data_IF_242432831956
#
_entry.id   IF_242432831956
#
_cell.length_a   1.000
_cell.length_b   1.000
_cell.length_c   1.000
_cell.angle_alpha   90.00
_cell.angle_beta   90.00
_cell.angle_gamma   90.00
#
_symmetry.space_group_name_H-M   'P 1'
#
loop_
_entity.id
_entity.type
_entity.pdbx_description
1 polymer ?
#
# COMPACT_ATOMS: atom_id res chain seq x y z
N UNK A 1 -12.78 -26.26 -43.03
CA UNK A 1 -11.95 -25.54 -42.39
C UNK A 1 -12.26 -24.23 -41.94
N UNK A 2 -13.25 -23.45 -42.50
CA UNK A 2 -13.71 -22.43 -41.99
C UNK A 2 -14.35 -22.21 -40.35
N UNK A 3 -15.03 -23.50 -40.11
CA UNK A 3 -16.02 -23.14 -38.79
C UNK A 3 -15.04 -23.63 -37.81
N UNK A 4 -13.92 -24.47 -37.69
CA UNK A 4 -12.87 -24.94 -36.82
C UNK A 4 -12.00 -23.64 -36.53
N UNK A 5 -11.88 -22.95 -37.37
CA UNK A 5 -10.83 -21.62 -36.96
C UNK A 5 -12.09 -20.52 -36.45
N UNK A 6 -13.31 -20.52 -36.20
CA UNK A 6 -14.05 -19.88 -35.44
C UNK A 6 -13.74 -20.45 -34.25
N UNK A 7 -14.17 -21.65 -33.97
CA UNK A 7 -14.00 -22.31 -32.48
C UNK A 7 -12.48 -21.70 -31.80
N UNK A 8 -11.50 -22.13 -32.49
CA UNK A 8 -10.52 -21.62 -31.38
C UNK A 8 -10.17 -20.33 -31.20
N UNK A 9 -10.67 -19.04 -32.00
CA UNK A 9 -10.96 -17.58 -31.61
C UNK A 9 -11.70 -17.42 -30.55
N UNK A 10 -12.91 -17.94 -30.45
CA UNK A 10 -14.04 -18.28 -29.64
C UNK A 10 -13.61 -18.46 -27.64
N UNK A 11 -12.55 -19.60 -28.30
CA UNK A 11 -12.40 -19.94 -26.60
C UNK A 11 -10.54 -19.22 -26.33
N UNK A 12 -10.13 -18.35 -27.00
CA UNK A 12 -9.07 -17.14 -27.28
C UNK A 12 -9.72 -15.90 -26.23
N UNK A 13 -10.61 -15.95 -26.53
CA UNK A 13 -11.37 -14.66 -26.08
C UNK A 13 -12.07 -14.94 -24.64
N UNK A 14 -12.30 -16.10 -24.46
CA UNK A 14 -12.71 -16.17 -22.78
C UNK A 14 -11.81 -16.69 -21.93
N UNK A 15 -10.70 -16.19 -21.83
CA UNK A 15 -9.61 -16.53 -21.26
C UNK A 15 -8.90 -14.33 -21.22
N UNK A 16 -9.69 -13.70 -21.48
CA UNK A 16 -9.05 -12.39 -21.28
C UNK A 16 -9.58 -12.25 -20.01
N UNK A 17 -8.50 -12.55 -19.05
CA UNK A 17 -8.39 -12.50 -18.05
C UNK A 17 -9.36 -11.54 -16.80
N UNK A 18 -10.25 -11.85 -16.32
CA UNK A 18 -10.35 -11.56 -14.56
C UNK A 18 -8.95 -10.89 -14.15
N UNK A 19 -8.52 -10.12 -14.56
CA UNK A 19 -7.40 -8.87 -13.72
C UNK A 19 -8.01 -8.72 -12.11
N UNK A 20 -8.58 -9.69 -11.38
CA UNK A 20 -8.73 -9.13 -10.21
C UNK A 20 -7.74 -8.21 -9.75
N UNK A 21 -8.06 -7.43 -8.90
CA UNK A 21 -7.12 -6.35 -8.29
C UNK A 21 -6.41 -7.12 -7.23
N UNK A 22 -5.31 -6.94 -7.08
CA UNK A 22 -4.50 -7.84 -6.15
C UNK A 22 -4.43 -7.32 -4.81
N UNK A 23 -4.27 -8.08 -3.43
CA UNK A 23 -3.81 -7.49 -2.51
C UNK A 23 -2.51 -6.60 -2.22
N UNK A 24 -2.10 -5.38 -2.00
CA UNK A 24 -1.14 -4.90 -2.01
C UNK A 24 -0.22 -5.23 -1.32
N UNK A 25 1.47 -5.75 -1.52
CA UNK A 25 2.40 -5.77 -0.70
C UNK A 25 3.69 -4.87 -1.40
N UNK A 26 4.27 -4.26 -0.97
CA UNK A 26 5.44 -3.34 -1.12
C UNK A 26 6.51 -3.59 0.30
N UNK A 27 7.91 -3.25 -0.40
CA UNK A 27 8.83 -3.65 0.16
C UNK A 27 9.62 -2.57 -0.14
N UNK A 28 10.68 -1.74 0.93
CA UNK A 28 11.56 -0.93 1.02
C UNK A 28 12.41 -0.54 1.95
N UNK A 29 12.98 0.56 1.95
CA UNK A 29 14.38 0.78 3.21
C UNK A 29 13.67 2.03 3.43
N UNK A 30 13.84 2.26 4.62
CA UNK A 30 13.92 3.55 5.20
C UNK A 30 14.92 3.72 6.45
N UNK A 31 16.20 4.52 5.84
CA UNK A 31 17.32 4.01 6.33
C UNK A 31 17.64 3.06 6.38
N UNK A 32 18.50 2.63 7.60
CA UNK A 32 18.51 1.42 7.91
C UNK A 32 17.54 0.13 7.91
N UNK A 33 16.10 0.77 8.21
CA UNK A 33 15.06 -0.15 8.67
C UNK A 33 14.35 -0.71 7.10
N UNK A 34 14.34 -2.05 6.94
CA UNK A 34 13.38 -2.77 5.91
C UNK A 34 12.23 -2.29 6.53
N UNK A 35 11.42 -2.04 5.69
CA UNK A 35 9.76 -1.54 5.86
C UNK A 35 9.37 -2.17 4.75
N UNK A 36 8.40 -3.47 5.13
CA UNK A 36 7.10 -4.32 4.11
C UNK A 36 5.43 -3.54 4.50
N UNK A 37 4.64 -2.94 3.71
CA UNK A 37 4.01 -2.75 4.10
C UNK A 37 2.58 -3.27 2.61
N UNK A 38 1.41 -3.47 3.20
CA UNK A 38 0.29 -4.59 3.28
C UNK A 38 -0.90 -4.45 3.20
N UNK A 39 -1.85 -4.90 2.26
CA UNK A 39 -2.85 -5.11 2.46
C UNK A 39 -3.79 -6.19 2.37
N UNK A 40 -5.00 -6.66 3.22
CA UNK A 40 -5.66 -8.09 2.99
C UNK A 40 -6.31 -8.36 1.41
N UNK A 41 -6.64 -7.07 1.10
CA UNK A 41 -7.72 -6.95 0.00
C UNK A 41 -7.15 -5.70 -0.90
N UNK A 42 -7.34 -5.62 -2.10
CA UNK A 42 -6.53 -4.29 -2.90
C UNK A 42 -7.67 -3.16 -2.24
N UNK A 43 -6.09 -2.22 -2.35
CA UNK A 43 -6.73 -0.72 -2.02
C UNK A 43 -8.04 -0.40 -3.08
N UNK A 44 -8.96 0.46 -2.16
CA UNK A 44 -9.72 0.77 -2.73
C UNK A 44 -10.47 2.69 -2.12
N UNK A 45 -11.37 2.86 -2.78
CA UNK A 45 -11.52 4.07 -1.65
C UNK A 45 -12.34 3.96 -0.49
N UNK A 46 -12.42 4.96 0.24
CA UNK A 46 -12.72 4.70 1.59
C UNK A 46 -11.36 4.16 2.42
N UNK A 47 -12.01 3.20 3.79
CA UNK A 47 -11.15 2.33 5.04
C UNK A 47 -10.18 1.44 4.45
N UNK A 48 -9.05 1.45 4.22
CA UNK A 48 -7.78 0.40 4.11
C UNK A 48 -6.86 0.11 5.49
N UNK A 49 -7.28 -1.33 5.73
CA UNK A 49 -6.42 -2.18 6.51
C UNK A 49 -4.68 -2.32 6.53
N UNK A 50 -3.96 -0.95 6.62
CA UNK A 50 -2.37 -1.20 6.24
C UNK A 50 -1.78 -1.82 7.43
N UNK A 51 -1.16 -3.36 6.93
CA UNK A 51 0.09 -3.46 7.91
C UNK A 51 0.99 -2.71 7.50
N UNK A 52 1.83 -3.15 8.68
CA UNK A 52 3.39 -2.36 8.73
C UNK A 52 4.42 -3.80 8.94
N UNK A 53 5.31 -4.03 8.23
CA UNK A 53 6.66 -4.72 9.54
C UNK A 53 7.75 -3.97 8.93
N UNK A 54 8.49 -3.81 10.28
CA UNK A 54 9.94 -3.29 10.41
C UNK A 54 11.24 -3.85 10.85
N UNK A 55 11.99 -4.20 10.00
CA UNK A 55 13.21 -5.19 10.30
C UNK A 55 14.27 -4.68 10.24
N UNK A 56 14.85 -4.31 11.36
CA UNK A 56 16.57 -4.05 11.38
C UNK A 56 17.23 -5.25 11.24
N UNK A 57 17.91 -5.36 9.75
CA UNK A 57 18.68 -6.82 9.74
C UNK A 57 17.45 -7.88 9.81
N UNK A 58 18.10 -8.95 10.52
CA UNK A 58 17.63 -10.15 10.91
C UNK A 58 16.25 -9.48 12.49
N UNK A 59 16.07 -8.23 12.88
CA UNK A 59 15.28 -7.87 14.14
C UNK A 59 14.27 -7.78 13.60
N UNK A 60 13.33 -7.97 14.47
CA UNK A 60 12.10 -7.15 14.10
C UNK A 60 11.70 -5.84 15.16
N UNK A 61 11.19 -4.96 14.51
CA UNK A 61 11.30 -3.67 15.48
C UNK A 61 9.83 -3.58 15.91
N UNK A 62 9.64 -3.66 16.88
CA UNK A 62 8.16 -3.59 17.83
C UNK A 62 7.93 -3.11 18.70
N UNK A 63 8.83 -2.28 18.93
CA UNK A 63 8.78 -0.68 19.51
C UNK A 63 9.19 0.38 19.00
N UNK A 64 8.81 0.88 17.99
CA UNK A 64 8.79 2.04 17.79
C UNK A 64 7.14 2.51 17.75
N UNK A 65 7.67 3.76 17.35
CA UNK A 65 6.48 4.47 16.69
C UNK A 65 5.90 4.66 15.28
N UNK A 66 4.43 3.98 14.33
CA UNK A 66 4.64 4.12 12.93
C UNK A 66 3.61 4.84 12.90
N UNK A 67 3.88 5.82 11.83
CA UNK A 67 2.76 6.51 11.15
C UNK A 67 2.63 6.28 9.87
N UNK A 68 1.37 6.61 9.53
CA UNK A 68 0.98 6.26 7.63
C UNK A 68 0.72 8.05 7.28
N UNK A 69 0.74 8.32 6.57
CA UNK A 69 0.82 9.62 5.81
C UNK A 69 0.47 9.68 4.04
N UNK A 70 -0.91 9.53 4.11
CA UNK A 70 -1.38 9.28 2.68
C UNK A 70 -1.88 10.56 2.35
N UNK A 71 -1.17 11.32 0.91
CA UNK A 71 -1.18 12.37 0.35
C UNK A 71 -1.59 12.52 -0.75
N UNK A 72 -2.36 13.68 -1.54
CA UNK A 72 -2.69 13.69 -3.05
C UNK A 72 -2.22 15.00 -3.06
N UNK A 73 -1.58 15.47 -3.97
CA UNK A 73 -1.10 16.79 -4.34
C UNK A 73 -1.73 17.56 -4.72
N UNK A 74 -1.75 18.78 -5.19
CA UNK A 74 -2.80 19.58 -5.49
C UNK A 74 -2.97 19.66 -6.94
N UNK A 75 -4.30 19.68 -7.18
CA UNK A 75 -4.58 19.63 -8.62
C UNK A 75 -4.95 20.90 -9.61
N UNK A 76 -5.38 21.33 -10.58
CA UNK A 76 -5.88 22.66 -10.70
C UNK A 76 -7.66 22.52 -10.31
N UNK A 77 -7.89 23.58 -9.39
CA UNK A 77 -9.16 23.80 -8.75
C UNK A 77 -9.55 22.53 -7.58
N UNK A 78 -8.42 22.08 -7.13
CA UNK A 78 -8.57 21.45 -5.70
C UNK A 78 -7.24 21.69 -4.82
N UNK A 79 -7.28 21.49 -3.68
CA UNK A 79 -6.22 21.58 -2.85
C UNK A 79 -5.63 20.42 -2.53
N UNK A 80 -4.48 20.04 -2.05
CA UNK A 80 -3.26 19.47 -1.68
C UNK A 80 -4.46 18.82 -0.73
N UNK A 81 -4.59 17.48 -0.29
CA UNK A 81 -5.47 16.55 0.34
C UNK A 81 -4.08 15.59 1.53
N UNK A 82 -4.67 15.32 2.75
CA UNK A 82 -3.47 14.39 3.67
C UNK A 82 -4.52 13.67 4.40
N UNK A 83 -4.27 12.64 4.98
CA UNK A 83 -4.60 11.35 6.09
C UNK A 83 -3.36 11.33 6.89
N UNK A 84 -3.21 11.73 8.09
CA UNK A 84 -2.18 10.45 8.87
C UNK A 84 -2.64 10.30 10.14
N UNK A 85 -2.56 8.58 10.20
CA UNK A 85 -2.91 7.87 11.06
C UNK A 85 -1.32 7.06 11.78
N UNK A 86 -1.70 7.09 13.35
CA UNK A 86 -0.74 6.10 13.63
C UNK A 86 -0.74 4.73 14.04
N UNK A 87 -0.31 3.94 13.41
CA UNK A 87 -0.51 2.46 13.78
C UNK A 87 -0.12 2.34 15.02
N UNK A 88 -1.25 0.79 15.17
CA UNK A 88 -0.66 0.22 16.80
C UNK A 88 0.06 -1.32 16.11
N UNK A 89 0.83 -1.79 16.89
CA UNK A 89 1.54 -3.27 16.94
C UNK A 89 1.05 -3.72 17.61
N UNK A 90 0.24 -4.60 16.76
CA UNK A 90 -0.37 -6.04 17.21
C UNK A 90 -0.21 -6.85 15.87
N UNK A 91 -0.29 -8.36 16.53
CA UNK A 91 -0.27 -9.66 15.84
C UNK A 91 0.81 -9.32 15.07
N UNK A 92 1.90 -9.18 15.08
CA UNK A 92 2.87 -9.30 14.10
C UNK A 92 3.44 -7.70 13.25
N UNK A 93 2.75 -7.21 13.62
CA UNK A 93 2.72 -5.82 12.30
C UNK A 93 2.22 -4.78 13.27
N UNK A 94 2.66 -3.27 12.50
CA UNK A 94 1.93 -2.04 12.64
C UNK A 94 0.60 -2.08 12.02
N UNK A 95 -0.36 -2.20 12.71
CA UNK A 95 -1.68 -1.67 11.82
C UNK A 95 -2.61 -0.94 12.16
N UNK A 96 -2.79 0.15 10.78
CA UNK A 96 -3.41 1.65 10.84
C UNK A 96 -4.23 1.39 9.58
N UNK A 97 -5.95 1.66 10.33
CA UNK A 97 -6.79 2.45 9.13
C UNK A 97 -6.82 3.60 8.54
N UNK A 98 -5.87 3.43 6.55
CA UNK A 98 -6.11 4.59 6.37
C UNK A 98 -7.48 4.83 5.09
N UNK A 99 -7.72 6.26 5.68
CA UNK A 99 -8.90 6.53 4.84
C UNK A 99 -8.38 7.57 3.22
N UNK A 100 -9.00 6.36 1.98
CA UNK A 100 -8.57 7.14 1.06
C UNK A 100 -9.78 7.79 0.37
N UNK A 101 -9.92 9.28 0.36
CA UNK A 101 -11.32 10.00 0.45
C UNK A 101 -11.77 9.56 -1.10
N UNK A 102 -10.77 9.48 -1.99
CA UNK A 102 -10.88 9.54 -3.60
C UNK A 102 -10.43 8.52 -4.38
N UNK A 103 -10.53 8.13 -5.35
CA UNK A 103 -10.26 7.13 -6.52
C UNK A 103 -8.47 8.51 -6.86
N UNK A 104 -7.75 7.94 -7.73
CA UNK A 104 -6.90 8.34 -8.01
C UNK A 104 -4.82 7.71 -7.29
N UNK A 105 -4.24 8.13 -7.26
CA UNK A 105 -2.57 8.34 -6.94
C UNK A 105 -2.51 8.85 -5.61
N UNK A 106 -1.96 8.12 -4.20
CA UNK A 106 -1.96 9.00 -3.50
C UNK A 106 -0.26 8.63 -3.59
N UNK A 107 0.19 9.30 -2.64
CA UNK A 107 1.77 9.52 -1.98
C UNK A 107 1.61 8.67 -0.15
N UNK A 108 2.09 7.71 -0.36
CA UNK A 108 2.13 7.15 0.79
C UNK A 108 3.63 7.05 1.94
N UNK A 109 3.73 8.13 2.50
CA UNK A 109 5.04 7.58 3.56
C UNK A 109 4.83 7.39 4.80
N UNK A 110 5.56 6.31 5.05
CA UNK A 110 5.40 5.83 6.14
C UNK A 110 6.65 6.34 6.89
N UNK A 111 6.17 6.63 8.28
CA UNK A 111 7.52 7.31 9.10
C UNK A 111 7.38 6.26 10.45
N UNK A 112 9.04 6.03 10.43
CA UNK A 112 8.85 5.25 11.82
C UNK A 112 10.09 5.83 12.59
N UNK A 113 9.65 5.99 13.98
CA UNK A 113 10.28 6.88 15.05
C UNK A 113 10.58 5.55 16.10
N UNK A 114 12.17 5.60 15.96
CA UNK A 114 12.78 4.26 16.88
C UNK A 114 13.12 4.68 18.14
N UNK A 115 13.04 4.04 18.84
CA UNK A 115 13.28 4.17 20.43
C UNK A 115 14.44 5.50 20.41
N UNK A 116 15.57 5.24 19.54
CA UNK A 116 16.47 6.69 20.12
C UNK A 116 15.92 7.92 19.31
N UNK A 117 14.95 8.05 18.88
CA UNK A 117 14.38 9.39 18.52
C UNK A 117 14.35 9.78 17.00
N UNK A 118 15.23 8.64 16.20
CA UNK A 118 15.46 8.93 14.95
C UNK A 118 14.26 8.87 14.41
N UNK A 119 14.01 9.82 13.42
CA UNK A 119 13.01 9.27 11.91
C UNK A 119 13.27 8.85 10.77
N UNK A 120 12.62 7.62 10.62
CA UNK A 120 12.66 7.17 9.09
C UNK A 120 12.00 7.30 8.48
N UNK A 121 12.16 7.50 7.22
CA UNK A 121 11.03 7.46 5.84
C UNK A 121 11.05 6.38 5.12
N UNK A 122 10.19 5.39 4.27
CA UNK A 122 9.83 5.04 3.63
C UNK A 122 8.75 5.93 2.64
N UNK A 123 9.07 6.79 1.68
CA UNK A 123 8.08 6.93 0.17
C UNK A 123 7.85 5.78 -0.70
N UNK A 124 6.61 6.02 -1.25
CA UNK A 124 5.82 5.20 -2.29
C UNK A 124 4.65 5.54 -2.61
N UNK A 125 3.76 5.47 -3.21
CA UNK A 125 2.84 5.53 -3.81
C UNK A 125 1.34 3.87 -3.88
N UNK A 126 0.30 4.62 -4.04
CA UNK A 126 -0.56 3.54 -4.50
C UNK A 126 -1.76 4.39 -5.23
N UNK A 127 -2.06 3.77 -6.47
CA UNK A 127 -3.24 3.97 -7.57
C UNK A 127 -4.21 3.27 -7.10
N UNK A 128 -5.62 3.74 -6.97
CA UNK A 128 -6.67 3.00 -6.43
C UNK A 128 -7.70 3.38 -7.62
#
# INVERSE_FOLDING_TARGET
MKKILGMFLAVALSLGGLYAAEALSKKGMAGPLEVEYSTLKPVSQGMNLIKVKVMEGAKEVKDAKVSIIASMPAMPGMHAMEEKVDAKYTNGAYEANVVFSMNGTWQISIVVETTDGKKQRLKSSVNL
#
